data_IF_649352644397
#
_entry.id   IF_649352644397
#
_cell.length_a   1.000
_cell.length_b   1.000
_cell.length_c   1.000
_cell.angle_alpha   90.00
_cell.angle_beta   90.00
_cell.angle_gamma   90.00
#
_symmetry.space_group_name_H-M   'P 1'
#
loop_
_entity.id
_entity.type
_entity.pdbx_description
1 polymer ?
#
# COMPACT_ATOMS: atom_id res chain seq x y z
N UNK A 1 -36.25 -28.54 63.74
CA UNK A 1 -37.05 -27.97 62.22
C UNK A 1 -36.47 -26.74 62.39
N UNK A 2 -35.70 -26.27 61.28
CA UNK A 2 -34.48 -25.44 61.01
C UNK A 2 -35.04 -23.75 61.40
N UNK A 3 -34.13 -23.22 61.82
CA UNK A 3 -34.19 -21.69 61.92
C UNK A 3 -33.10 -21.16 60.66
N UNK A 4 -33.23 -20.40 59.76
CA UNK A 4 -32.52 -19.70 58.88
C UNK A 4 -32.62 -18.71 58.59
N UNK A 5 -31.68 -17.75 59.24
CA UNK A 5 -31.35 -16.52 58.92
C UNK A 5 -30.25 -15.86 57.94
N UNK A 6 -30.68 -14.94 57.10
CA UNK A 6 -29.57 -14.71 55.87
C UNK A 6 -30.25 -14.29 54.93
N UNK A 7 -30.61 -12.67 55.17
CA UNK A 7 -30.45 -11.61 54.26
C UNK A 7 -29.49 -11.54 53.46
N UNK A 8 -29.24 -11.65 52.64
CA UNK A 8 -27.77 -11.61 52.14
C UNK A 8 -28.33 -10.22 50.25
N UNK A 9 -27.89 -9.49 50.14
CA UNK A 9 -27.97 -8.32 49.87
C UNK A 9 -27.00 -8.35 48.56
N UNK A 10 -27.17 -9.10 47.64
CA UNK A 10 -26.51 -9.45 46.02
C UNK A 10 -25.96 -8.08 45.45
N UNK A 11 -24.93 -7.58 45.73
CA UNK A 11 -24.29 -6.13 45.14
C UNK A 11 -24.79 -5.94 43.36
N UNK A 12 -25.27 -5.10 43.08
CA UNK A 12 -25.04 -4.28 41.70
C UNK A 12 -23.61 -4.59 40.96
N UNK A 13 -23.80 -5.37 39.95
CA UNK A 13 -22.38 -5.81 39.14
C UNK A 13 -22.37 -4.58 38.30
N UNK A 14 -21.13 -3.46 38.87
CA UNK A 14 -20.84 -2.63 38.20
C UNK A 14 -19.72 -3.10 37.08
N UNK A 15 -20.50 -4.27 35.49
CA UNK A 15 -19.53 -4.64 34.50
C UNK A 15 -20.15 -4.30 33.17
N UNK A 16 -20.37 -3.70 32.71
CA UNK A 16 -20.27 -3.43 31.39
C UNK A 16 -20.58 -1.76 30.92
N UNK A 17 -19.76 -0.90 30.97
CA UNK A 17 -19.29 0.39 30.49
C UNK A 17 -18.38 0.29 29.68
N UNK A 18 -17.61 -0.63 29.34
CA UNK A 18 -16.35 -0.45 28.71
C UNK A 18 -16.35 -0.83 26.95
N UNK A 19 -18.09 -1.45 26.98
CA UNK A 19 -18.08 -2.20 25.68
C UNK A 19 -17.89 -1.55 24.19
N UNK A 20 -18.49 -0.23 24.40
CA UNK A 20 -19.10 0.93 23.18
C UNK A 20 -17.86 1.97 23.20
N UNK A 21 -16.42 2.14 22.97
CA UNK A 21 -15.92 3.48 22.65
C UNK A 21 -15.90 3.00 20.86
N UNK A 22 -17.11 3.19 20.52
CA UNK A 22 -17.50 3.55 19.38
C UNK A 22 -16.85 4.99 18.95
N UNK A 23 -16.44 5.05 17.82
CA UNK A 23 -15.44 6.37 17.63
C UNK A 23 -16.26 7.74 17.41
N UNK A 24 -16.29 8.37 17.55
CA UNK A 24 -16.91 9.91 17.85
C UNK A 24 -16.95 10.09 16.46
N UNK A 25 -18.17 10.80 16.57
CA UNK A 25 -18.58 10.74 15.06
C UNK A 25 -18.26 11.86 14.17
N UNK A 26 -17.48 12.96 14.99
CA UNK A 26 -17.19 13.95 14.31
C UNK A 26 -15.44 13.87 14.07
N UNK A 27 -14.92 12.51 14.27
CA UNK A 27 -13.71 12.34 14.25
C UNK A 27 -14.06 11.37 12.88
N UNK A 28 -14.26 10.51 12.71
CA UNK A 28 -14.84 9.92 11.29
C UNK A 28 -15.05 10.97 10.20
N UNK A 29 -15.93 12.14 10.38
CA UNK A 29 -16.56 12.90 9.56
C UNK A 29 -14.83 13.72 9.25
N UNK A 30 -14.59 13.86 9.79
CA UNK A 30 -12.86 14.68 9.63
C UNK A 30 -11.88 13.64 8.90
N UNK A 31 -12.04 12.26 9.15
CA UNK A 31 -10.90 11.52 8.81
C UNK A 31 -11.41 10.85 7.53
N UNK A 32 -12.71 11.19 6.94
CA UNK A 32 -13.62 11.09 5.64
C UNK A 32 -13.36 12.05 5.05
N UNK A 33 -13.32 13.15 5.26
CA UNK A 33 -13.00 14.42 4.47
C UNK A 33 -11.80 14.71 4.64
N UNK A 34 -10.68 14.12 5.02
CA UNK A 34 -9.54 14.02 4.66
C UNK A 34 -9.21 13.00 3.89
N UNK A 35 -9.56 11.90 3.68
CA UNK A 35 -9.13 10.90 2.48
C UNK A 35 -9.89 11.34 1.27
N UNK A 36 -11.16 11.91 1.33
CA UNK A 36 -11.42 12.74 0.22
C UNK A 36 -11.09 13.63 -0.73
N UNK A 37 -10.31 14.47 0.09
CA UNK A 37 -9.37 15.44 -0.25
C UNK A 37 -7.87 14.50 -0.58
N UNK A 38 -7.78 13.61 -0.09
CA UNK A 38 -6.60 12.89 -0.49
C UNK A 38 -6.64 12.82 -2.08
N UNK A 39 -7.75 11.75 -2.28
CA UNK A 39 -8.13 11.21 -3.09
C UNK A 39 -8.05 11.85 -4.88
N UNK A 40 -9.45 13.11 -4.36
CA UNK A 40 -9.05 14.30 -5.05
C UNK A 40 -8.00 14.62 -5.82
N UNK A 41 -6.99 14.81 -4.99
CA UNK A 41 -5.67 15.45 -5.16
C UNK A 41 -4.90 14.60 -6.15
N UNK A 42 -5.01 13.36 -5.81
CA UNK A 42 -4.33 12.29 -7.19
C UNK A 42 -5.11 12.42 -8.28
N UNK A 43 -6.03 12.38 -8.29
CA UNK A 43 -7.09 12.75 -9.49
C UNK A 43 -6.72 14.04 -10.31
N UNK A 44 -6.64 15.14 -9.67
CA UNK A 44 -5.82 16.16 -9.40
C UNK A 44 -4.55 16.45 -10.51
N UNK A 45 -3.40 15.21 -10.17
CA UNK A 45 -2.02 14.84 -10.31
C UNK A 45 -2.45 14.02 -11.98
N UNK A 46 -3.87 13.65 -12.27
CA UNK A 46 -3.77 13.19 -13.32
C UNK A 46 -3.67 11.59 -13.58
N UNK A 47 -3.93 10.86 -12.19
CA UNK A 47 -3.38 9.82 -11.83
C UNK A 47 -5.40 9.31 -11.95
N UNK A 48 -5.34 8.20 -12.27
CA UNK A 48 -6.85 7.66 -12.80
C UNK A 48 -6.94 6.53 -11.58
N UNK A 49 -8.25 7.32 -10.61
CA UNK A 49 -8.91 5.76 -9.46
C UNK A 49 -9.31 5.14 -9.60
N UNK A 50 -9.56 3.61 -8.89
CA UNK A 50 -10.76 2.76 -8.93
C UNK A 50 -10.83 2.17 -7.36
N UNK A 51 -11.81 2.07 -6.90
CA UNK A 51 -12.24 1.40 -5.30
C UNK A 51 -11.30 0.26 -5.48
N UNK A 52 -11.28 -0.52 -4.42
CA UNK A 52 -10.25 -1.32 -3.69
C UNK A 52 -10.75 -2.10 -2.70
N UNK A 53 -10.81 -3.17 -2.46
CA UNK A 53 -10.79 -4.09 -1.19
C UNK A 53 -9.96 -3.43 0.36
N UNK A 54 -10.83 -3.68 1.22
CA UNK A 54 -10.02 -3.38 2.80
C UNK A 54 -10.23 -4.32 3.75
N UNK A 55 -9.33 -4.09 4.40
CA UNK A 55 -9.24 -4.90 5.63
C UNK A 55 -10.93 -4.92 6.50
N UNK A 56 -10.88 -6.34 7.11
CA UNK A 56 -11.87 -6.67 7.73
C UNK A 56 -11.93 -7.60 9.04
N UNK A 57 -10.71 -6.78 9.98
CA UNK A 57 -10.08 -7.49 10.95
C UNK A 57 -8.46 -8.03 9.84
N UNK A 58 -8.55 -9.54 10.14
CA UNK A 58 -7.87 -10.57 9.04
C UNK A 58 -8.20 -10.71 7.90
N UNK A 59 -8.93 -10.11 7.58
CA UNK A 59 -9.71 -11.08 6.49
C UNK A 59 -10.06 -9.54 5.14
N UNK A 60 -10.61 -9.94 4.48
CA UNK A 60 -10.35 -9.16 3.10
C UNK A 60 -12.21 -8.86 3.45
N UNK A 61 -12.14 -8.01 2.63
CA UNK A 61 -13.80 -7.10 2.44
C UNK A 61 -14.46 -8.00 1.29
N UNK A 62 -13.79 -8.75 0.49
CA UNK A 62 -14.13 -9.31 -0.66
C UNK A 62 -14.96 -10.81 -0.57
N UNK A 63 -14.80 -10.98 1.13
CA UNK A 63 -15.53 -12.50 1.56
C UNK A 63 -14.80 -13.99 1.16
N UNK A 64 -13.65 -13.82 -0.02
CA UNK A 64 -13.01 -14.61 -0.43
C UNK A 64 -12.59 -15.36 0.71
N UNK A 65 -12.96 -16.78 1.04
CA UNK A 65 -11.96 -17.51 1.69
C UNK A 65 -10.62 -18.14 1.36
N UNK A 66 -9.48 -17.34 1.72
CA UNK A 66 -8.25 -17.58 0.93
C UNK A 66 -7.68 -16.46 0.04
N UNK A 67 -8.27 -14.94 0.21
CA UNK A 67 -7.70 -14.27 -0.85
C UNK A 67 -6.12 -13.61 -0.88
N UNK A 68 -6.09 -13.98 -2.03
CA UNK A 68 -3.98 -13.87 -1.76
C UNK A 68 -4.11 -12.87 -2.26
N UNK A 69 -4.75 -11.76 -2.08
CA UNK A 69 -4.25 -10.19 -1.78
C UNK A 69 -5.12 -9.43 -0.79
N UNK A 70 -5.19 -10.04 0.50
CA UNK A 70 -6.00 -9.49 1.26
C UNK A 70 -5.87 -7.54 1.14
N UNK A 71 -7.09 -6.98 1.15
CA UNK A 71 -6.88 -5.13 1.36
C UNK A 71 -6.35 -4.67 -0.04
N UNK A 72 -5.91 -5.68 -0.80
CA UNK A 72 -4.88 -4.64 -2.16
C UNK A 72 -5.61 -4.83 -3.20
N UNK A 73 -6.57 -5.94 -3.84
CA UNK A 73 -7.17 -6.37 -4.94
C UNK A 73 -8.22 -5.18 -5.40
N UNK A 74 -8.86 -4.50 -6.79
CA UNK A 74 -9.70 -3.67 -7.21
C UNK A 74 -11.01 -4.82 -6.86
N UNK A 75 -12.03 -3.39 -6.86
CA UNK A 75 -13.22 -4.37 -6.54
C UNK A 75 -14.09 -4.95 -7.55
N UNK A 76 -13.82 -4.77 -8.80
CA UNK A 76 -14.27 -4.50 -10.22
C UNK A 76 -13.39 -5.44 -11.14
N UNK A 77 -13.39 -6.63 -11.38
CA UNK A 77 -12.41 -7.03 -12.75
C UNK A 77 -12.44 -5.97 -13.83
N UNK A 78 -13.21 -5.13 -13.81
CA UNK A 78 -13.40 -4.33 -15.34
C UNK A 78 -12.45 -2.70 -14.61
N UNK A 79 -11.36 -2.96 -13.70
CA UNK A 79 -11.06 -1.64 -13.16
C UNK A 79 -10.29 -0.64 -13.78
N UNK A 80 -9.90 -1.25 -14.95
CA UNK A 80 -8.43 -0.64 -16.02
C UNK A 80 -9.40 0.46 -16.58
N UNK A 81 -10.71 -0.49 -17.52
CA UNK A 81 -11.93 0.58 -17.86
C UNK A 81 -12.42 1.55 -16.95
N UNK A 82 -12.58 1.77 -15.72
CA UNK A 82 -13.49 2.12 -14.85
C UNK A 82 -12.77 3.14 -13.60
N UNK A 83 -11.73 3.17 -13.85
CA UNK A 83 -10.13 4.13 -13.19
C UNK A 83 -10.67 5.21 -13.79
N UNK A 84 -10.46 6.69 -13.02
CA UNK A 84 -11.20 7.19 -13.17
C UNK A 84 -10.37 9.06 -12.68
N UNK A 85 -10.55 9.94 -13.22
CA UNK A 85 -10.47 10.95 -12.67
C UNK A 85 -11.29 12.02 -12.30
N UNK A 86 -12.85 12.14 -12.86
CA UNK A 86 -14.03 12.36 -12.90
C UNK A 86 -14.47 12.49 -11.05
N UNK A 87 -13.79 13.85 -10.38
CA UNK A 87 -14.22 14.35 -9.57
C UNK A 87 -15.59 14.10 -8.86
N UNK A 88 -17.11 13.86 -10.02
CA UNK A 88 -17.93 13.35 -9.42
C UNK A 88 -18.01 11.91 -8.69
N UNK A 89 -17.74 11.26 -9.84
CA UNK A 89 -17.70 9.83 -9.65
C UNK A 89 -16.72 9.69 -8.16
N UNK A 90 -15.27 10.18 -8.30
CA UNK A 90 -14.34 9.97 -6.84
C UNK A 90 -15.34 10.63 -5.87
N UNK A 91 -16.11 11.50 -5.59
CA UNK A 91 -16.96 11.91 -4.35
C UNK A 91 -18.08 11.00 -3.73
N UNK A 92 -18.91 10.35 -5.55
CA UNK A 92 -19.58 9.34 -4.93
C UNK A 92 -19.27 7.94 -4.27
N UNK A 93 -17.74 7.64 -4.67
CA UNK A 93 -17.15 6.04 -4.25
C UNK A 93 -17.07 6.55 -2.78
N UNK A 94 -16.13 7.71 -2.53
CA UNK A 94 -15.62 8.11 -1.18
C UNK A 94 -17.04 7.68 -0.13
N UNK A 95 -18.03 8.67 -0.58
CA UNK A 95 -19.17 8.66 0.22
C UNK A 95 -19.91 7.68 0.64
N UNK A 96 -20.53 7.21 -0.43
CA UNK A 96 -20.89 5.42 -0.81
C UNK A 96 -20.28 4.55 0.46
N UNK A 97 -18.99 4.35 0.03
CA UNK A 97 -18.14 3.47 1.08
C UNK A 97 -16.40 4.21 1.52
N UNK A 98 -17.06 4.46 2.40
CA UNK A 98 -16.04 4.87 3.43
C UNK A 98 -14.83 4.52 4.35
N UNK A 99 -15.45 2.61 4.11
CA UNK A 99 -14.26 2.29 4.20
C UNK A 99 -13.39 1.29 3.13
N UNK A 100 -13.91 1.62 1.75
CA UNK A 100 -12.92 1.09 0.92
C UNK A 100 -11.37 1.79 0.24
N UNK A 101 -10.68 0.80 0.24
CA UNK A 101 -9.53 1.16 -0.14
C UNK A 101 -9.61 1.96 -1.54
N UNK A 102 -8.48 2.67 -2.46
CA UNK A 102 -8.06 2.67 -3.24
C UNK A 102 -7.02 2.59 -4.52
N UNK A 103 -7.40 2.28 -5.14
CA UNK A 103 -5.86 1.89 -6.20
C UNK A 103 -5.99 2.57 -7.20
N UNK A 104 -4.27 2.97 -8.01
CA UNK A 104 -4.52 3.72 -9.14
C UNK A 104 -3.94 3.31 -10.33
N UNK A 105 -4.65 3.36 -11.50
CA UNK A 105 -4.27 2.61 -12.94
C UNK A 105 -2.74 2.83 -13.75
N UNK A 106 -1.86 2.26 -13.29
CA UNK A 106 -0.16 2.83 -14.23
C UNK A 106 -0.29 2.16 -15.84
N UNK A 107 0.31 2.96 -16.54
CA UNK A 107 1.25 3.04 -17.16
C UNK A 107 0.15 3.46 -18.80
N UNK A 108 -0.60 4.40 -18.03
CA UNK A 108 -1.35 5.28 -19.16
C UNK A 108 -0.78 7.41 -18.78
N UNK A 109 -0.41 7.21 -17.49
CA UNK A 109 -0.14 8.61 -17.09
C UNK A 109 1.07 8.52 -16.42
N UNK A 110 1.25 7.43 -15.58
CA UNK A 110 2.38 7.52 -14.54
C UNK A 110 2.57 5.75 -14.62
N UNK A 111 4.02 5.73 -13.79
CA UNK A 111 4.06 4.22 -13.89
C UNK A 111 4.68 4.21 -12.35
N UNK A 112 4.84 3.11 -11.24
CA UNK A 112 5.27 3.20 -10.17
C UNK A 112 6.29 2.04 -9.61
N UNK A 113 7.26 2.65 -9.33
CA UNK A 113 8.73 1.90 -8.86
C UNK A 113 8.78 1.51 -7.72
N UNK A 114 8.17 -0.04 -7.18
CA UNK A 114 8.11 -0.38 -6.07
C UNK A 114 9.16 -1.54 -5.71
N UNK A 115 10.03 -1.22 -4.55
CA UNK A 115 11.55 -1.29 -3.85
C UNK A 115 11.36 -1.40 -2.67
N UNK A 116 12.14 -2.32 -1.92
CA UNK A 116 12.17 -3.07 -0.44
C UNK A 116 12.02 -1.41 0.18
N UNK A 117 11.49 -0.92 1.63
CA UNK A 117 11.18 0.02 2.32
C UNK A 117 12.97 0.24 2.85
N UNK A 118 14.09 -0.25 3.36
CA UNK A 118 14.88 0.17 3.90
C UNK A 118 15.75 0.89 2.56
N UNK A 119 15.62 0.17 1.07
CA UNK A 119 16.59 -0.10 0.08
C UNK A 119 16.11 1.40 -0.30
N UNK A 120 14.57 2.03 -0.28
CA UNK A 120 13.75 3.07 -0.78
C UNK A 120 14.53 4.03 -0.11
N UNK A 121 14.36 3.92 0.89
CA UNK A 121 14.60 5.27 2.01
C UNK A 121 16.16 5.38 1.94
N UNK A 122 17.05 4.44 1.93
CA UNK A 122 18.00 5.24 1.60
C UNK A 122 18.59 5.89 0.15
N UNK A 123 17.83 5.42 -1.23
CA UNK A 123 18.05 6.00 -2.22
C UNK A 123 17.62 7.20 -2.33
N UNK A 124 15.90 7.27 -1.63
CA UNK A 124 15.33 8.68 -1.37
C UNK A 124 16.20 9.80 -0.97
N UNK A 125 16.81 9.51 0.31
CA UNK A 125 18.13 10.30 0.78
C UNK A 125 18.70 10.74 0.09
N UNK A 126 19.45 9.83 -0.69
CA UNK A 126 20.61 10.19 -1.95
C UNK A 126 20.15 10.85 -2.84
N UNK A 127 19.06 10.45 -3.41
CA UNK A 127 18.52 11.43 -4.47
C UNK A 127 18.17 12.97 -4.15
N UNK A 128 17.50 12.89 -2.88
CA UNK A 128 16.99 14.39 -2.54
C UNK A 128 18.80 15.03 -2.03
N UNK A 129 19.62 14.43 -1.13
CA UNK A 129 20.89 15.19 -1.52
C UNK A 129 21.55 15.53 -2.24
N UNK A 130 21.23 14.72 -3.49
CA UNK A 130 21.95 15.35 -5.07
C UNK A 130 20.91 16.26 -5.72
N UNK A 131 19.87 16.82 -5.17
CA UNK A 131 18.65 17.46 -5.74
C UNK A 131 17.71 17.08 -6.78
N UNK A 132 17.75 15.55 -6.86
CA UNK A 132 17.19 14.92 -7.82
C UNK A 132 15.61 15.20 -7.56
N UNK A 133 14.51 15.47 -8.28
CA UNK A 133 13.23 15.74 -8.07
C UNK A 133 12.74 14.34 -8.30
N UNK A 134 12.01 13.65 -7.12
CA UNK A 134 11.52 12.26 -6.76
C UNK A 134 10.22 12.09 -7.43
N UNK A 135 9.53 13.42 -7.24
CA UNK A 135 7.86 12.79 -7.43
C UNK A 135 7.45 12.28 -5.88
N UNK A 136 6.02 11.80 -6.32
CA UNK A 136 5.39 11.49 -5.20
C UNK A 136 6.05 10.23 -4.58
N UNK A 137 5.96 9.85 -3.67
CA UNK A 137 6.55 8.19 -2.89
C UNK A 137 5.55 8.49 -1.89
N UNK A 138 5.53 7.23 -1.98
CA UNK A 138 4.14 6.50 -0.49
C UNK A 138 5.45 5.19 0.18
N UNK A 139 4.76 5.05 1.05
CA UNK A 139 4.86 3.44 1.85
C UNK A 139 4.01 3.14 1.87
N UNK A 140 4.47 1.03 1.45
CA UNK A 140 3.26 0.42 1.76
C UNK A 140 3.59 -0.68 2.66
N UNK A 141 2.78 -0.57 3.46
CA UNK A 141 2.98 -1.85 4.69
C UNK A 141 4.46 -1.20 5.59
N UNK A 142 5.40 -2.12 5.85
CA UNK A 142 6.55 -2.18 6.61
C UNK A 142 7.52 -2.59 5.53
N UNK A 143 7.51 -3.03 4.66
CA UNK A 143 8.16 -3.54 3.62
C UNK A 143 8.47 -2.89 2.45
N UNK A 144 7.77 -2.24 1.58
CA UNK A 144 7.74 -1.41 0.42
C UNK A 144 7.40 0.05 0.25
N UNK A 145 8.19 0.05 -0.53
CA UNK A 145 8.04 1.61 -0.75
C UNK A 145 8.24 1.96 -2.53
N UNK A 146 6.81 3.04 -2.78
CA UNK A 146 6.62 3.44 -3.99
C UNK A 146 7.12 4.66 -4.50
N UNK A 147 7.58 4.58 -5.70
CA UNK A 147 7.64 5.55 -6.10
C UNK A 147 7.23 6.18 -7.78
N UNK A 148 6.42 7.28 -7.43
CA UNK A 148 5.42 8.21 -8.45
C UNK A 148 6.43 8.15 -9.96
N UNK A 149 6.13 7.98 -11.13
CA UNK A 149 7.16 8.49 -12.28
C UNK A 149 5.87 8.55 -13.56
N UNK A 150 6.35 9.69 -14.05
CA UNK A 150 5.95 9.50 -15.60
C UNK A 150 5.93 8.41 -16.59
N UNK A 151 4.51 8.12 -17.47
CA UNK A 151 4.53 7.04 -17.81
C UNK A 151 6.05 6.81 -18.80
N UNK A 152 6.62 5.94 -19.05
CA UNK A 152 7.34 5.80 -20.41
C UNK A 152 6.00 5.13 -21.72
N UNK A 153 5.36 4.45 -21.14
CA UNK A 153 4.40 4.26 -22.48
C UNK A 153 3.96 5.26 -23.67
N UNK A 154 4.40 4.69 -24.60
CA UNK A 154 3.90 5.91 -25.92
C UNK A 154 2.08 5.30 -25.83
N UNK A 155 1.05 5.90 -25.76
CA UNK A 155 -0.29 5.97 -25.69
C UNK A 155 -0.70 5.58 -27.12
N UNK A 156 0.40 6.46 -28.08
CA UNK A 156 -0.31 5.88 -29.43
C UNK A 156 0.13 4.56 -30.51
N UNK A 157 1.46 4.49 -29.74
CA UNK A 157 2.12 2.95 -30.48
C UNK A 157 2.05 1.87 -29.61
N UNK A 158 0.37 1.36 -29.99
CA UNK A 158 -0.02 0.33 -29.44
C UNK A 158 0.63 -1.28 -30.35
N UNK A 159 1.65 -1.20 -31.25
CA UNK A 159 2.57 -1.67 -32.06
C UNK A 159 3.53 -1.90 -31.48
N UNK A 160 4.39 -1.31 -30.71
CA UNK A 160 5.86 -1.12 -30.01
C UNK A 160 5.58 -1.40 -28.88
N UNK A 161 4.83 -2.07 -28.54
CA UNK A 161 4.61 -3.34 -27.25
C UNK A 161 5.47 -4.49 -27.04
N UNK A 162 6.26 -4.36 -26.59
CA UNK A 162 7.17 -5.38 -25.82
C UNK A 162 6.66 -5.77 -24.37
N UNK A 163 6.12 -6.64 -24.24
CA UNK A 163 5.78 -7.51 -22.89
C UNK A 163 7.62 -6.93 -21.91
N UNK A 164 7.86 -6.42 -21.19
CA UNK A 164 8.84 -5.95 -20.19
C UNK A 164 8.94 -7.84 -19.20
N UNK A 165 10.04 -8.28 -19.29
CA UNK A 165 10.39 -9.14 -18.29
C UNK A 165 10.37 -8.51 -16.70
N UNK A 166 9.89 -7.11 -16.63
CA UNK A 166 9.50 -6.72 -15.53
C UNK A 166 7.92 -6.40 -15.23
N UNK A 167 7.19 -6.77 -15.87
CA UNK A 167 5.84 -7.14 -15.92
C UNK A 167 5.16 -7.95 -15.18
N UNK A 168 4.96 -7.10 -13.75
CA UNK A 168 4.58 -8.09 -12.61
C UNK A 168 4.20 -8.98 -12.21
N UNK A 169 5.47 -10.15 -12.28
CA UNK A 169 5.53 -11.51 -11.55
C UNK A 169 6.60 -11.09 -11.69
N UNK A 170 7.59 -11.09 -10.37
CA UNK A 170 8.49 -11.37 -9.83
C UNK A 170 8.27 -12.95 -9.16
N UNK A 171 8.80 -14.21 -9.95
CA UNK A 171 8.36 -15.38 -9.96
C UNK A 171 8.48 -15.64 -8.89
N UNK A 172 10.17 -15.12 -8.54
CA UNK A 172 11.18 -15.57 -7.02
C UNK A 172 11.83 -13.98 -6.95
N UNK A 173 12.23 -13.70 -5.29
CA UNK A 173 13.38 -12.79 -4.92
C UNK A 173 14.56 -12.73 -6.22
N UNK A 174 14.87 -14.14 -6.84
CA UNK A 174 15.91 -14.41 -7.38
C UNK A 174 16.36 -13.99 -8.97
N UNK A 175 15.18 -13.80 -9.40
CA UNK A 175 15.34 -13.25 -10.72
C UNK A 175 15.31 -11.34 -10.68
N UNK A 176 14.69 -10.39 -9.74
CA UNK A 176 15.25 -9.44 -9.77
C UNK A 176 15.28 -9.20 -7.85
N UNK A 177 16.51 -8.36 -7.60
CA UNK A 177 16.55 -8.27 -6.17
C UNK A 177 15.74 -7.29 -6.00
N UNK A 178 14.77 -6.69 -5.56
CA UNK A 178 13.80 -6.41 -4.54
C UNK A 178 13.36 -4.99 -5.60
N UNK A 179 13.38 -4.70 -6.91
CA UNK A 179 12.41 -3.62 -7.33
C UNK A 179 11.76 -4.46 -8.47
N UNK A 180 10.45 -3.73 -7.99
CA UNK A 180 9.25 -4.03 -9.43
C UNK A 180 8.50 -2.86 -9.92
N UNK A 181 8.57 -2.73 -11.48
CA UNK A 181 8.00 -1.74 -11.95
C UNK A 181 6.69 -2.02 -12.18
N UNK A 182 5.79 -1.31 -11.86
CA UNK A 182 4.20 -1.20 -12.21
C UNK A 182 3.67 -0.15 -13.88
N UNK A 183 4.06 -0.82 -14.63
CA UNK A 183 3.44 0.03 -15.65
C UNK A 183 2.16 -0.53 -16.27
N UNK A 184 1.78 -0.68 -17.39
CA UNK A 184 0.57 -0.83 -18.63
C UNK A 184 -0.07 -2.06 -17.68
N UNK A 185 -1.21 -1.89 -17.37
CA UNK A 185 -1.82 -2.81 -17.19
C UNK A 185 -1.91 -3.73 -15.57
N UNK A 186 -1.40 -2.79 -14.45
CA UNK A 186 -0.65 -3.09 -13.14
C UNK A 186 -1.74 -2.12 -12.41
N UNK A 187 -1.51 -1.73 -11.10
CA UNK A 187 -2.36 -1.24 -10.33
C UNK A 187 -1.53 -1.33 -9.26
N UNK A 188 -1.40 -0.19 -7.90
CA UNK A 188 -1.03 0.28 -6.90
C UNK A 188 -2.36 0.73 -6.06
N UNK A 189 -2.27 0.38 -4.46
CA UNK A 189 -2.47 0.90 -3.33
C UNK A 189 -2.31 2.90 -3.66
N UNK A 190 -3.62 3.52 -3.42
CA UNK A 190 -3.37 5.04 -3.11
C UNK A 190 -3.38 5.02 -1.64
N UNK A 191 -2.84 6.00 -1.21
CA UNK A 191 -2.88 6.45 0.04
C UNK A 191 -3.93 7.80 0.32
N UNK A 192 -4.93 7.43 1.28
CA UNK A 192 -4.55 6.43 2.54
C UNK A 192 -5.01 5.48 2.15
N UNK A 193 -4.74 3.78 2.55
CA UNK A 193 -4.77 2.59 1.95
C UNK A 193 -4.83 1.94 3.73
N UNK A 194 -5.82 0.83 3.88
CA UNK A 194 -5.41 0.26 5.12
C UNK A 194 -5.10 -1.41 4.76
N UNK A 195 -4.30 -2.07 5.39
CA UNK A 195 -3.80 -3.14 5.30
C UNK A 195 -3.78 -3.91 6.30
N UNK A 196 -4.07 -5.45 6.17
CA UNK A 196 -4.06 -6.33 7.32
C UNK A 196 -3.05 -6.07 8.54
N UNK A 197 -3.17 -6.32 9.84
CA UNK A 197 -2.71 -6.24 10.65
C UNK A 197 -2.05 -5.17 11.34
N UNK A 198 -2.94 -3.84 10.72
CA UNK A 198 -3.01 -2.30 11.53
C UNK A 198 -1.41 -2.03 10.68
N UNK A 199 -1.18 -2.28 9.34
CA UNK A 199 -0.33 -1.85 8.71
C UNK A 199 -1.66 -0.71 7.52
N UNK A 200 -0.76 0.61 6.66
CA UNK A 200 -1.02 1.26 6.24
C UNK A 200 -0.33 1.57 4.68
N UNK A 201 -1.27 2.21 3.72
CA UNK A 201 -0.14 2.90 2.74
C UNK A 201 -0.82 4.22 3.23
N UNK A 202 0.93 5.06 3.15
CA UNK A 202 0.58 6.69 3.83
C UNK A 202 1.94 7.26 2.79
N UNK A 203 1.81 8.52 2.35
CA UNK A 203 2.23 9.68 1.65
C UNK A 203 3.44 9.58 2.67
N UNK A 204 4.95 9.77 2.33
CA UNK A 204 5.92 10.18 2.11
C UNK A 204 5.87 11.58 1.46
N UNK A 205 6.11 12.07 0.45
CA UNK A 205 5.84 12.67 -0.73
C UNK A 205 4.83 12.91 -1.56
N UNK A 206 3.75 13.96 -1.42
CA UNK A 206 2.06 13.92 -1.74
C UNK A 206 2.05 13.94 -3.16
N UNK A 207 1.27 13.83 -3.57
CA UNK A 207 0.34 13.97 -4.99
C UNK A 207 0.80 15.54 -5.94
N UNK A 208 0.83 16.12 -4.78
CA UNK A 208 1.28 17.52 -5.04
C UNK A 208 2.75 17.91 -6.24
N UNK A 209 3.66 17.18 -5.92
CA UNK A 209 4.81 17.16 -6.21
C UNK A 209 5.18 15.87 -7.95
N UNK A 210 5.24 16.82 -9.15
CA UNK A 210 5.38 16.22 -10.36
C UNK A 210 6.21 15.14 -10.80
N UNK A 211 5.06 14.67 -11.34
CA UNK A 211 5.82 12.93 -11.87
C UNK A 211 7.23 12.74 -12.55
N UNK A 212 8.38 12.84 -12.28
CA UNK A 212 9.49 12.80 -12.42
C UNK A 212 10.20 11.87 -14.23
N UNK A 213 10.70 11.64 -14.71
CA UNK A 213 11.29 10.64 -15.74
C UNK A 213 11.48 9.39 -14.87
N UNK A 214 11.43 8.58 -14.53
CA UNK A 214 11.42 7.21 -14.27
C UNK A 214 13.03 6.58 -14.19
N UNK A 215 13.67 7.28 -15.18
CA UNK A 215 15.50 6.54 -15.71
C UNK A 215 15.96 7.63 -14.86
N UNK A 216 15.77 9.03 -14.63
CA UNK A 216 16.04 9.49 -13.39
C UNK A 216 16.31 9.33 -12.13
N UNK A 217 15.15 8.19 -11.51
CA UNK A 217 15.79 7.21 -10.17
C UNK A 217 16.19 5.73 -10.53
N UNK A 218 15.72 5.11 -11.78
CA UNK A 218 16.36 3.72 -12.24
C UNK A 218 17.50 3.71 -11.49
N UNK A 219 18.56 3.99 -11.51
CA UNK A 219 20.06 3.93 -11.53
C UNK A 219 20.13 3.99 -9.98
N UNK A 220 19.72 4.93 -9.30
CA UNK A 220 19.94 4.91 -7.70
C UNK A 220 19.27 3.63 -7.02
N UNK A 221 18.02 3.50 -7.69
CA UNK A 221 16.69 2.60 -6.84
C UNK A 221 17.85 1.62 -6.98
N UNK A 222 18.14 0.92 -8.24
CA UNK A 222 18.90 -0.34 -8.78
C UNK A 222 19.91 -0.58 -7.88
N UNK A 223 21.06 0.28 -7.93
CA UNK A 223 22.17 0.31 -6.97
C UNK A 223 21.77 -0.19 -5.17
N UNK A 224 20.45 0.87 -4.62
CA UNK A 224 20.26 0.73 -3.00
C UNK A 224 19.39 -0.65 -3.25
N UNK A 225 18.53 -0.99 -4.03
CA UNK A 225 18.16 -3.03 -3.84
C UNK A 225 19.56 -3.48 -3.95
N UNK A 226 20.07 -3.80 -4.94
CA UNK A 226 21.15 -4.83 -5.28
C UNK A 226 22.33 -4.77 -3.74
N UNK A 227 22.24 -3.80 -2.90
CA UNK A 227 22.81 -3.44 -1.74
C UNK A 227 22.14 -4.22 -0.81
N UNK A 228 21.00 -3.67 -0.79
CA UNK A 228 19.94 -4.50 0.37
C UNK A 228 20.01 -5.86 0.00
N UNK A 229 19.84 -6.44 -0.87
CA UNK A 229 19.87 -8.28 -0.87
C UNK A 229 21.01 -8.51 -0.51
N UNK A 230 21.93 -8.10 -1.14
CA UNK A 230 23.74 -8.33 -0.63
C UNK A 230 23.43 -8.45 0.58
N UNK A 231 22.81 -7.46 1.67
CA UNK A 231 23.13 -7.48 3.14
C UNK A 231 21.98 -8.60 3.87
N UNK A 232 21.06 -8.99 3.23
CA UNK A 232 20.12 -9.94 3.75
C UNK A 232 20.66 -11.94 3.89
N UNK A 233 21.32 -11.59 2.38
CA UNK A 233 21.50 -12.49 2.17
C UNK A 233 23.27 -12.84 2.90
N UNK A 234 23.58 -12.32 3.45
CA UNK A 234 25.20 -12.17 4.44
C UNK A 234 24.49 -12.35 6.11
N UNK A 235 23.38 -11.62 6.14
CA UNK A 235 22.55 -12.11 7.63
C UNK A 235 21.87 -13.29 7.54
N UNK A 236 21.40 -14.24 6.65
CA UNK A 236 20.94 -15.16 5.96
C UNK A 236 21.99 -16.35 6.95
N UNK A 237 23.31 -16.05 6.04
CA UNK A 237 24.20 -17.02 6.19
C UNK A 237 25.06 -16.91 7.56
N UNK A 238 25.07 -15.62 8.29
CA UNK A 238 25.60 -15.58 9.96
C UNK A 238 24.58 -16.26 10.57
N UNK A 239 23.11 -16.38 10.23
CA UNK A 239 22.21 -17.27 11.10
C UNK A 239 22.34 -18.77 10.71
N UNK A 240 22.81 -19.37 9.64
CA UNK A 240 23.22 -20.53 9.55
C UNK A 240 24.35 -20.98 10.41
N UNK A 241 25.50 -19.72 10.63
CA UNK A 241 27.02 -19.97 10.42
C UNK A 241 26.82 -20.65 12.57
N UNK A 242 25.37 -20.71 13.19
CA UNK A 242 25.71 -21.59 14.73
C UNK A 242 25.41 -23.11 14.29
N UNK A 243 26.78 -23.47 14.42
CA UNK A 243 27.27 -24.53 14.15
C UNK A 243 27.06 -25.18 16.12
N UNK A 244 26.38 -26.53 16.00
CA UNK A 244 25.77 -26.92 17.24
C UNK A 244 27.01 -27.79 17.21
N UNK A 245 27.26 -28.31 18.59
CA UNK A 245 28.47 -28.57 18.74
C UNK A 245 28.03 -30.24 18.75
N UNK A 246 28.74 -31.30 18.06
CA UNK A 246 28.96 -32.69 17.54
C UNK A 246 29.26 -32.77 19.14
N UNK A 247 28.52 -33.55 19.96
CA UNK A 247 29.63 -34.09 21.33
C UNK A 247 29.99 -36.12 21.00
N UNK A 248 30.58 -36.08 20.91
CA UNK A 248 31.48 -37.51 21.03
C UNK A 248 30.64 -38.82 21.09
#
# INVERSE_FOLDING_TARGET
MGADFGRNRGSESKISQWLRRRPKPQQREVDDTAREALLLAVAEAGMPIAPAAHPVGYRCSCERIGCPTPARHPLSFAWQTQSTTDRAQIERWARSQPQANFITATGMIHDVLDVPLAAGEQALERLLAAGVEVGPVARSGDDRMLFFTATRGTPEDEDEWWPCELDCHPETMDEHPGLRWHCRGSYVLLPPAQLPGELDVAWLRGPEHPLPDPLTLLETLTDACARFVGSEGQSEVDHESVAWPLRR
#
